data_IF_707269135257
#
_entry.id   IF_707269135257
#
_cell.length_a   1.000
_cell.length_b   1.000
_cell.length_c   1.000
_cell.angle_alpha   90.00
_cell.angle_beta   90.00
_cell.angle_gamma   90.00
#
_symmetry.space_group_name_H-M   'P 1'
#
loop_
_entity.id
_entity.type
_entity.pdbx_description
1 polymer ?
#
# COMPACT_ATOMS: atom_id res chain seq x y z
N UNK A 1 -12.22 37.74 18.54
CA UNK A 1 -12.21 38.92 18.42
C UNK A 1 -13.71 39.00 17.71
N UNK A 2 -14.27 40.00 18.58
CA UNK A 2 -15.38 40.88 17.55
C UNK A 2 -15.36 41.58 16.92
N UNK A 3 -15.90 42.07 15.75
CA UNK A 3 -15.74 42.99 14.58
C UNK A 3 -16.72 43.83 15.03
N UNK A 4 -15.93 45.42 15.55
CA UNK A 4 -17.19 46.55 15.82
C UNK A 4 -17.47 47.30 14.30
N UNK A 5 -18.53 47.33 13.51
CA UNK A 5 -18.70 48.00 12.76
C UNK A 5 -19.27 49.54 12.80
N UNK A 6 -18.80 50.84 12.47
CA UNK A 6 -19.68 52.02 12.66
C UNK A 6 -20.04 52.57 11.54
N UNK A 7 -19.76 51.95 10.50
CA UNK A 7 -20.60 52.79 9.42
C UNK A 7 -20.96 51.91 8.07
N UNK A 8 -21.86 52.19 7.41
CA UNK A 8 -22.13 51.15 6.03
C UNK A 8 -21.01 51.16 5.43
N UNK A 9 -19.95 50.00 4.77
CA UNK A 9 -19.02 49.26 4.03
C UNK A 9 -18.36 48.04 4.63
N UNK A 10 -17.60 48.51 3.71
CA UNK A 10 -17.12 46.89 3.75
C UNK A 10 -15.67 47.28 4.47
N UNK A 11 -15.23 45.73 5.73
CA UNK A 11 -14.19 46.20 6.57
C UNK A 11 -12.90 44.93 5.92
N UNK A 12 -11.93 45.32 5.51
CA UNK A 12 -11.04 44.15 5.46
C UNK A 12 -10.53 43.54 6.64
N UNK A 13 -10.30 42.42 7.08
CA UNK A 13 -9.84 41.81 8.23
C UNK A 13 -8.97 40.92 7.79
N UNK A 14 -7.48 40.69 7.97
CA UNK A 14 -6.87 39.42 7.50
C UNK A 14 -7.04 38.32 9.06
N UNK A 15 -7.67 37.85 8.57
CA UNK A 15 -7.90 36.92 9.98
C UNK A 15 -7.65 35.63 9.58
N UNK A 16 -6.06 35.31 10.14
CA UNK A 16 -4.95 33.44 9.70
C UNK A 16 -6.38 32.85 10.08
N UNK A 17 -7.44 32.16 9.76
CA UNK A 17 -8.20 31.14 10.75
C UNK A 17 -8.40 30.04 9.49
N UNK A 18 -7.88 28.74 10.86
CA UNK A 18 -7.27 27.76 10.07
C UNK A 18 -8.44 26.86 9.39
N UNK A 19 -8.55 27.03 7.83
CA UNK A 19 -9.00 26.70 7.25
C UNK A 19 -8.22 25.20 6.77
N UNK A 20 -8.84 24.06 7.56
CA UNK A 20 -8.99 22.71 7.14
C UNK A 20 -9.44 22.09 5.90
N UNK A 21 -8.75 21.73 4.76
CA UNK A 21 -9.71 21.47 3.91
C UNK A 21 -9.24 19.64 3.91
N UNK A 22 -9.97 18.48 4.37
CA UNK A 22 -9.83 17.31 3.72
C UNK A 22 -9.50 16.89 1.95
N UNK A 23 -8.04 16.23 1.86
CA UNK A 23 -7.71 15.32 0.16
C UNK A 23 -7.97 14.38 0.51
N UNK A 24 -8.47 13.71 -0.58
CA UNK A 24 -8.95 12.57 -1.04
C UNK A 24 -7.51 12.29 -1.18
N UNK A 25 -7.20 10.90 -0.54
CA UNK A 25 -5.62 10.23 -1.01
C UNK A 25 -6.46 8.66 -1.29
N UNK A 26 -5.26 7.70 -1.96
CA UNK A 26 -5.54 6.37 -2.33
C UNK A 26 -5.95 6.00 -1.17
N UNK A 27 -7.14 4.94 -1.11
CA UNK A 27 -7.86 4.13 -0.28
C UNK A 27 -7.01 3.15 0.19
N UNK A 28 -6.59 2.33 -1.09
CA UNK A 28 -5.77 0.89 -1.50
C UNK A 28 -4.40 0.87 -1.76
N UNK A 29 -3.62 0.79 -0.98
CA UNK A 29 -2.13 0.92 -1.30
C UNK A 29 -1.98 -0.43 -0.77
N UNK A 30 -1.37 -1.54 -2.05
CA UNK A 30 -0.96 -2.49 -1.22
C UNK A 30 0.50 -2.73 -1.06
N UNK A 31 1.40 -3.40 -0.51
CA UNK A 31 2.46 -3.87 -0.44
C UNK A 31 2.26 -5.31 -0.26
N UNK A 32 2.73 -5.82 -1.67
CA UNK A 32 3.09 -7.82 -1.69
C UNK A 32 4.66 -7.87 -1.02
N UNK A 33 4.24 -8.96 -0.18
CA UNK A 33 5.44 -9.97 -0.03
C UNK A 33 5.95 -10.41 -0.70
N UNK A 34 7.25 -10.17 -1.03
CA UNK A 34 8.22 -11.03 -2.30
C UNK A 34 8.94 -12.05 -1.32
N UNK A 35 8.85 -13.18 -1.84
CA UNK A 35 9.81 -14.34 -1.35
C UNK A 35 10.91 -13.86 -1.75
N UNK A 36 11.95 -14.53 -0.77
CA UNK A 36 13.80 -14.24 -0.74
C UNK A 36 14.52 -14.39 -1.94
N UNK A 37 13.90 -15.54 -2.53
CA UNK A 37 14.71 -16.39 -3.94
C UNK A 37 14.19 -15.21 -4.73
N UNK A 38 13.38 -14.47 -5.01
CA UNK A 38 13.30 -13.64 -6.45
C UNK A 38 14.40 -12.58 -6.17
N UNK A 39 15.24 -12.87 -7.66
CA UNK A 39 16.61 -12.03 -8.00
C UNK A 39 16.17 -10.91 -8.12
N UNK A 40 14.61 -10.21 -8.54
CA UNK A 40 14.70 -9.17 -9.61
C UNK A 40 14.41 -7.92 -8.67
N UNK A 41 14.01 -8.39 -7.12
CA UNK A 41 13.98 -7.43 -6.11
C UNK A 41 15.39 -7.15 -5.06
N UNK A 42 16.05 -6.19 -4.67
CA UNK A 42 16.86 -5.98 -3.87
C UNK A 42 16.19 -6.11 -2.50
N UNK A 43 16.97 -6.46 -1.55
CA UNK A 43 17.12 -6.26 -0.59
C UNK A 43 16.91 -5.11 0.27
N UNK A 44 16.54 -4.78 1.35
CA UNK A 44 16.24 -3.46 1.89
C UNK A 44 15.27 -2.37 1.23
N UNK A 45 14.95 -2.74 0.18
CA UNK A 45 14.02 -1.69 -1.32
C UNK A 45 12.89 -1.71 -1.17
N UNK A 46 12.06 -1.11 -0.93
CA UNK A 46 10.48 -1.18 -1.55
C UNK A 46 10.76 -0.97 -3.64
N UNK A 47 10.05 -1.42 -4.18
CA UNK A 47 9.73 -1.41 -5.26
C UNK A 47 8.51 -0.85 -5.93
N UNK A 48 8.00 0.27 -6.26
CA UNK A 48 6.78 0.81 -6.97
C UNK A 48 6.72 0.39 -7.92
N UNK A 49 5.51 -0.50 -7.99
CA UNK A 49 4.91 -0.72 -9.52
C UNK A 49 3.98 -0.05 -10.07
N UNK A 50 3.89 0.78 -11.01
CA UNK A 50 3.04 1.78 -11.24
C UNK A 50 1.91 1.06 -12.18
N UNK A 51 1.78 0.03 -12.67
CA UNK A 51 1.54 -1.10 -13.71
C UNK A 51 1.83 -2.47 -14.10
N UNK A 52 0.67 -3.11 -14.46
CA UNK A 52 1.23 -4.40 -15.17
C UNK A 52 2.45 -4.27 -15.97
N UNK A 53 2.89 -3.42 -16.95
CA UNK A 53 3.48 -3.30 -17.95
C UNK A 53 4.92 -2.93 -17.07
N UNK A 54 5.23 -2.10 -16.11
CA UNK A 54 6.26 -1.75 -14.97
C UNK A 54 7.07 -2.91 -14.56
N UNK A 55 5.83 -3.94 -14.19
CA UNK A 55 6.54 -5.32 -13.86
C UNK A 55 7.20 -6.25 -14.92
N UNK A 56 6.58 -6.12 -15.84
CA UNK A 56 6.90 -7.07 -16.82
C UNK A 56 8.50 -6.10 -17.33
N UNK A 57 8.86 -5.28 -17.57
CA UNK A 57 9.64 -4.53 -17.72
C UNK A 57 10.83 -4.60 -16.64
N UNK A 58 10.57 -5.14 -15.44
CA UNK A 58 11.32 -5.67 -14.28
C UNK A 58 11.60 -6.86 -14.08
N UNK A 59 10.71 -7.53 -14.80
CA UNK A 59 11.30 -9.25 -14.41
C UNK A 59 11.27 -9.68 -15.97
N UNK A 60 11.21 -8.76 -16.95
CA UNK A 60 11.69 -9.29 -18.73
C UNK A 60 10.57 -10.15 -19.04
N UNK A 61 10.29 -11.64 -18.94
CA UNK A 61 9.39 -12.31 -19.12
C UNK A 61 8.30 -12.99 -17.85
N UNK A 62 6.62 -13.20 -18.22
CA UNK A 62 5.58 -13.20 -17.18
C UNK A 62 5.73 -15.21 -17.20
N UNK A 63 6.13 -15.31 -16.09
CA UNK A 63 6.67 -17.01 -15.50
C UNK A 63 5.16 -17.09 -14.73
N UNK A 64 4.32 -18.36 -15.13
CA UNK A 64 3.02 -19.02 -14.84
C UNK A 64 2.88 -19.66 -13.46
N UNK A 65 4.25 -19.78 -13.33
CA UNK A 65 4.69 -20.80 -11.90
C UNK A 65 5.20 -19.82 -11.15
N UNK A 66 5.56 -18.55 -10.85
CA UNK A 66 5.80 -17.64 -10.18
C UNK A 66 3.75 -17.35 -9.54
N UNK A 67 3.88 -17.33 -8.30
CA UNK A 67 2.86 -17.29 -7.33
C UNK A 67 3.11 -15.69 -7.25
N UNK A 68 3.73 -14.65 -7.30
CA UNK A 68 3.94 -13.26 -7.03
C UNK A 68 3.74 -12.70 -8.54
N UNK A 69 4.06 -13.03 -9.78
CA UNK A 69 3.56 -13.07 -11.25
C UNK A 69 2.05 -12.71 -11.70
N UNK A 70 1.63 -14.36 -10.70
CA UNK A 70 0.31 -14.69 -11.06
C UNK A 70 -0.93 -13.50 -10.41
N UNK A 71 -0.18 -13.55 -9.14
CA UNK A 71 -0.84 -12.49 -8.11
C UNK A 71 -1.00 -11.01 -8.36
N UNK A 72 0.03 -10.29 -8.81
CA UNK A 72 0.14 -9.44 -9.30
C UNK A 72 -1.15 -8.95 -10.70
N UNK A 73 -0.93 -10.05 -11.78
CA UNK A 73 -1.42 -10.09 -12.66
C UNK A 73 -3.23 -10.00 -12.80
N UNK A 74 -3.54 -10.83 -11.55
CA UNK A 74 -4.63 -10.77 -10.97
C UNK A 74 -5.48 -9.34 -10.63
N UNK A 75 -4.63 -8.99 -9.69
CA UNK A 75 -4.68 -7.27 -9.34
C UNK A 75 -4.60 -6.32 -10.08
N UNK A 76 -3.71 -6.20 -10.88
CA UNK A 76 -3.71 -5.46 -12.09
C UNK A 76 -4.96 -5.70 -12.69
N UNK A 77 -5.42 -6.94 -13.21
CA UNK A 77 -6.67 -6.87 -13.99
C UNK A 77 -8.22 -7.16 -13.27
N UNK A 78 -8.13 -6.40 -12.39
CA UNK A 78 -9.40 -5.99 -11.34
C UNK A 78 -9.11 -4.35 -11.08
N UNK A 79 -8.67 -3.92 -11.94
CA UNK A 79 -8.16 -2.72 -11.76
C UNK A 79 -7.92 -2.46 -10.54
N UNK A 80 -6.41 -3.19 -9.96
CA UNK A 80 -5.27 -2.36 -9.25
C UNK A 80 -4.82 -1.28 -9.41
N UNK A 81 -4.57 -0.31 -8.33
CA UNK A 81 -3.49 1.18 -8.62
C UNK A 81 -2.18 0.58 -8.52
N UNK A 82 -1.39 1.57 -8.23
CA UNK A 82 0.15 0.86 -7.94
C UNK A 82 -0.07 -0.13 -6.82
N UNK A 83 1.36 -0.69 -6.71
CA UNK A 83 1.51 -1.19 -5.57
C UNK A 83 3.27 -1.35 -5.33
N UNK A 84 3.52 -1.58 -4.42
CA UNK A 84 5.31 -1.78 -3.36
C UNK A 84 5.36 -3.13 -3.62
N UNK A 85 6.03 -3.79 -3.68
CA UNK A 85 6.87 -5.22 -3.60
C UNK A 85 8.18 -5.20 -2.66
N UNK A 86 8.32 -5.71 -1.73
CA UNK A 86 8.81 -5.81 -0.61
C UNK A 86 9.19 -7.08 -0.13
N UNK A 87 10.35 -7.33 -0.09
CA UNK A 87 11.00 -8.51 0.08
C UNK A 87 10.64 -8.91 1.78
N UNK A 88 10.27 -10.09 2.16
CA UNK A 88 9.72 -10.34 3.38
C UNK A 88 10.31 -10.14 4.96
N UNK A 89 11.61 -10.82 4.71
CA UNK A 89 12.77 -10.14 5.37
C UNK A 89 12.76 -9.02 5.82
N UNK A 90 12.69 -7.49 4.62
CA UNK A 90 12.86 -6.26 5.25
C UNK A 90 11.60 -5.34 5.70
N UNK A 91 10.48 -6.46 5.30
CA UNK A 91 8.95 -5.50 5.73
C UNK A 91 8.95 -4.84 6.68
N UNK A 92 9.45 -5.22 7.79
CA UNK A 92 9.05 -4.57 8.93
C UNK A 92 9.82 -3.47 8.95
N UNK A 93 11.18 -3.48 8.10
CA UNK A 93 11.80 -1.84 8.27
C UNK A 93 11.83 -0.93 7.26
N UNK A 94 10.64 -1.38 5.90
CA UNK A 94 10.63 -0.51 5.19
C UNK A 94 8.92 -0.20 5.23
N UNK A 95 8.65 -0.45 5.94
CA UNK A 95 6.74 -0.59 5.58
C UNK A 95 6.61 0.97 7.00
N UNK A 96 7.29 1.02 7.96
CA UNK A 96 6.97 1.94 8.39
C UNK A 96 7.74 3.52 7.87
N UNK A 97 8.09 3.28 6.78
CA UNK A 97 9.06 4.60 6.29
C UNK A 97 8.07 5.22 4.88
N UNK A 98 7.10 3.81 4.78
CA UNK A 98 6.34 4.42 3.34
C UNK A 98 5.07 5.15 4.15
N UNK A 99 4.65 6.43 3.90
CA UNK A 99 3.52 7.41 4.13
C UNK A 99 2.11 6.64 4.12
N UNK A 100 2.15 5.71 2.32
CA UNK A 100 0.91 5.63 1.84
C UNK A 100 0.33 3.99 1.89
N UNK A 101 1.05 3.63 2.38
CA UNK A 101 1.01 2.03 2.48
C UNK A 101 -0.73 1.81 3.30
N UNK A 102 -1.71 1.28 3.22
CA UNK A 102 -2.81 0.89 3.68
C UNK A 102 -3.11 -0.69 4.11
N UNK A 103 -2.19 -1.54 2.96
CA UNK A 103 -2.93 -2.99 2.93
C UNK A 103 -1.67 -3.60 2.82
N UNK A 104 -1.20 -5.01 3.52
CA UNK A 104 -0.16 -5.53 3.34
C UNK A 104 -0.79 -6.88 2.66
N UNK A 105 -0.01 -7.62 1.68
CA UNK A 105 -1.00 -8.85 0.81
C UNK A 105 -0.31 -10.26 0.93
N UNK A 106 -0.38 -10.92 1.55
CA UNK A 106 0.73 -12.29 1.56
C UNK A 106 0.06 -13.08 0.39
N UNK A 107 0.87 -12.66 -0.84
CA UNK A 107 0.87 -13.46 -1.94
C UNK A 107 1.51 -14.88 -1.51
N UNK A 108 0.87 -15.59 -0.99
CA UNK A 108 1.39 -17.38 -0.87
C UNK A 108 2.67 -17.37 0.10
N UNK A 109 3.11 -15.79 0.79
CA UNK A 109 4.41 -16.03 1.33
C UNK A 109 3.58 -16.07 2.87
N UNK A 110 4.02 -16.56 4.10
CA UNK A 110 3.87 -16.90 5.53
C UNK A 110 4.42 -15.04 6.27
N UNK A 111 3.76 -14.18 6.41
CA UNK A 111 3.82 -12.86 7.10
C UNK A 111 3.42 -12.70 8.40
N UNK A 112 2.72 -13.85 9.13
CA UNK A 112 2.13 -13.65 10.08
C UNK A 112 2.68 -12.70 11.30
N UNK A 113 4.26 -13.09 11.28
CA UNK A 113 4.94 -12.63 12.53
C UNK A 113 4.87 -11.35 12.56
N UNK A 114 5.74 -10.70 10.64
CA UNK A 114 5.62 -9.47 10.48
C UNK A 114 4.06 -8.36 10.74
N UNK A 115 3.46 -9.57 10.44
CA UNK A 115 2.01 -8.82 10.67
C UNK A 115 1.56 -8.23 12.42
N UNK A 116 1.72 -9.21 13.10
CA UNK A 116 1.49 -9.44 14.15
C UNK A 116 2.50 -7.81 14.29
N UNK A 117 4.01 -7.41 14.26
CA UNK A 117 4.41 -6.33 15.07
C UNK A 117 4.02 -5.13 13.99
N UNK A 118 3.50 -4.93 13.19
CA UNK A 118 2.97 -3.83 12.16
C UNK A 118 2.11 -3.17 12.28
N UNK A 119 0.90 -4.40 12.62
CA UNK A 119 -0.34 -3.63 12.57
C UNK A 119 -1.04 -4.11 13.88
N UNK A 120 -0.56 -2.67 14.21
CA UNK A 120 -0.74 -1.60 15.66
C UNK A 120 -2.34 -1.33 15.70
N UNK A 121 -2.90 -1.17 16.79
CA UNK A 121 -3.64 0.15 16.77
C UNK A 121 -3.41 1.24 16.54
N UNK A 122 -3.55 2.38 15.22
CA UNK A 122 -3.18 3.41 15.58
C UNK A 122 -2.28 3.33 14.23
N UNK A 123 -1.52 1.97 13.95
CA UNK A 123 -1.19 2.27 12.45
C UNK A 123 -1.42 2.39 11.00
N UNK A 124 -2.75 2.12 11.21
CA UNK A 124 -4.37 2.19 9.85
C UNK A 124 -3.07 1.09 8.66
N UNK A 125 -2.94 -0.24 9.42
CA UNK A 125 -2.35 -1.40 8.70
C UNK A 125 -3.05 -2.34 8.07
N UNK A 126 -3.92 -2.64 7.06
CA UNK A 126 -4.31 -4.03 7.13
C UNK A 126 -4.03 -5.06 6.52
N UNK A 127 -3.89 -6.23 6.87
CA UNK A 127 -3.47 -7.37 6.40
C UNK A 127 -4.29 -8.51 5.58
N UNK A 128 -3.83 -9.03 4.78
CA UNK A 128 -4.54 -9.96 4.02
C UNK A 128 -3.93 -10.69 3.92
N UNK A 129 -4.43 -11.94 4.22
CA UNK A 129 -3.73 -13.44 4.46
C UNK A 129 -4.44 -14.49 3.14
N UNK A 130 -3.69 -15.23 2.63
CA UNK A 130 -4.16 -16.92 2.05
C UNK A 130 -4.52 -17.56 2.99
N UNK A 131 -5.71 -18.14 2.32
CA UNK A 131 -5.94 -19.30 3.03
C UNK A 131 -5.14 -20.40 2.79
N UNK A 132 -5.76 -21.87 3.55
CA UNK A 132 -4.67 -23.13 3.28
C UNK A 132 -4.91 -23.41 2.00
N UNK A 133 -3.48 -24.39 1.18
CA UNK A 133 -3.77 -24.38 -0.16
C UNK A 133 -4.27 -25.78 -0.09
N UNK A 134 -4.43 -26.33 1.24
CA UNK A 134 -5.29 -28.04 1.68
C UNK A 134 -6.36 -27.82 1.73
N UNK A 135 -7.09 -26.15 1.81
CA UNK A 135 -8.56 -26.47 2.09
C UNK A 135 -9.56 -27.57 0.68
N UNK A 136 -10.38 -28.44 1.14
CA UNK A 136 -11.19 -29.09 0.58
C UNK A 136 -12.54 -27.43 0.07
N UNK A 137 -12.38 -27.49 -1.36
CA UNK A 137 -13.51 -26.63 -2.25
C UNK A 137 -14.91 -27.72 -1.63
N UNK A 138 -15.65 -27.95 -0.41
CA UNK A 138 -16.86 -28.28 -0.53
C UNK A 138 -17.50 -27.62 -1.64
N UNK A 139 -17.81 -28.67 -2.75
CA UNK A 139 -18.84 -28.05 -3.72
C UNK A 139 -20.58 -27.93 -3.06
#
# INVERSE_FOLDING_TARGET
>A
MTTVTSYPGVYIEELNSLALSVSNSATAVPVFAVNEQNKHINEDTAIRINSWMDYLNLTGEFDNKDKLAVSLRAYFANGGGYCYLIQTKSLEKIIPTLDDVTLLVAAGEEIKTSVDILCQAGKGLFAIFDGSETGSCSQ
#
